data_IF_705268256384
#
_entry.id   IF_705268256384
#
_cell.length_a   1.000
_cell.length_b   1.000
_cell.length_c   1.000
_cell.angle_alpha   90.00
_cell.angle_beta   90.00
_cell.angle_gamma   90.00
#
_symmetry.space_group_name_H-M   'P 1'
#
loop_
_entity.id
_entity.type
_entity.pdbx_description
1 polymer ?
#
# COMPACT_ATOMS: atom_id res chain seq x y z
N UNK A 1 -26.01 11.85 -7.47
CA UNK A 1 -25.26 10.76 -6.30
C UNK A 1 -23.76 10.27 -7.23
N UNK A 2 -23.11 11.01 -6.58
CA UNK A 2 -21.75 10.50 -7.36
C UNK A 2 -21.37 9.55 -6.00
N UNK A 3 -21.29 8.37 -6.01
CA UNK A 3 -21.10 7.06 -5.68
C UNK A 3 -19.50 6.94 -4.86
N UNK A 4 -19.11 7.39 -3.83
CA UNK A 4 -18.03 7.49 -3.53
C UNK A 4 -17.10 6.03 -3.22
N UNK A 5 -16.58 5.85 -4.47
CA UNK A 5 -15.65 4.72 -4.60
C UNK A 5 -14.80 4.58 -3.25
N UNK A 6 -15.33 3.45 -3.05
CA UNK A 6 -14.27 3.45 -1.15
C UNK A 6 -12.74 3.53 -1.93
N UNK A 7 -12.29 4.02 -1.55
CA UNK A 7 -10.68 4.87 -1.99
C UNK A 7 -9.86 2.99 -2.48
N UNK A 8 -9.72 2.64 -3.68
CA UNK A 8 -8.57 1.67 -3.90
C UNK A 8 -7.60 1.29 -2.46
N UNK A 9 -7.05 0.36 -1.95
CA UNK A 9 -6.61 -0.29 -1.03
C UNK A 9 -5.03 0.42 -2.06
N UNK A 10 -4.47 0.72 -2.79
CA UNK A 10 -3.24 1.47 -3.33
C UNK A 10 -3.04 2.72 -2.90
N UNK A 11 -4.40 3.27 -3.19
CA UNK A 11 -4.47 4.86 -2.54
C UNK A 11 -4.61 4.76 -1.23
N UNK A 12 -4.92 3.76 -0.36
CA UNK A 12 -4.61 3.97 1.34
C UNK A 12 -3.51 3.63 1.24
N UNK A 13 -2.38 2.51 0.75
CA UNK A 13 -1.17 2.40 0.66
C UNK A 13 -0.40 4.00 0.68
N UNK A 14 -0.75 4.17 -0.80
CA UNK A 14 0.08 5.63 -1.38
C UNK A 14 0.17 7.16 -0.02
N UNK A 15 -1.23 6.80 0.29
CA UNK A 15 -1.18 7.92 1.56
C UNK A 15 -0.52 7.94 2.65
N UNK A 16 -0.60 7.05 3.12
CA UNK A 16 -0.02 6.24 4.52
C UNK A 16 1.27 6.40 4.18
N UNK A 17 2.19 5.85 3.05
CA UNK A 17 3.39 6.57 2.83
C UNK A 17 3.57 7.23 2.50
N UNK A 18 2.83 8.66 1.91
CA UNK A 18 3.25 10.02 1.78
C UNK A 18 3.05 10.74 3.34
N UNK A 19 2.53 10.38 4.00
CA UNK A 19 2.28 10.60 5.84
C UNK A 19 3.63 10.15 6.64
N UNK A 20 4.33 9.36 6.18
CA UNK A 20 5.28 9.02 6.44
C UNK A 20 6.56 9.75 5.92
N UNK A 21 6.35 10.50 4.50
CA UNK A 21 7.36 11.14 3.92
C UNK A 21 8.52 10.26 3.25
N UNK A 22 7.69 8.91 2.82
CA UNK A 22 8.59 7.89 2.48
C UNK A 22 8.57 8.02 0.57
N UNK A 23 9.46 7.79 0.11
CA UNK A 23 9.68 7.05 -1.46
C UNK A 23 8.78 5.93 -1.60
N UNK A 24 8.50 5.37 -2.68
CA UNK A 24 8.36 3.81 -3.54
C UNK A 24 9.57 3.23 -2.90
N UNK A 25 10.96 3.90 -2.80
CA UNK A 25 11.77 2.58 -2.66
C UNK A 25 12.31 2.45 -1.23
N UNK A 26 12.03 3.47 -0.18
CA UNK A 26 12.35 3.34 0.96
C UNK A 26 11.30 2.69 1.40
N UNK A 27 9.64 2.77 1.04
CA UNK A 27 8.91 1.69 1.56
C UNK A 27 9.32 0.20 0.99
N UNK A 28 9.50 0.29 -0.15
CA UNK A 28 10.35 -0.83 -0.44
C UNK A 28 11.20 -1.51 0.12
N UNK A 29 12.10 -1.06 0.77
CA UNK A 29 13.41 -1.25 2.02
C UNK A 29 12.54 -1.66 3.10
N UNK A 30 12.03 -0.77 3.54
CA UNK A 30 11.33 -0.88 5.04
C UNK A 30 10.05 -2.33 4.86
N UNK A 31 9.84 -2.28 3.66
CA UNK A 31 8.63 -3.80 3.54
C UNK A 31 9.30 -4.66 2.80
N UNK A 32 10.55 -5.26 2.86
CA UNK A 32 11.27 -6.31 1.84
C UNK A 32 10.50 -6.59 0.54
N UNK A 33 10.09 -5.15 0.03
CA UNK A 33 9.59 -5.95 -1.29
C UNK A 33 10.32 -4.82 -2.32
N UNK A 34 10.80 -4.98 -3.85
CA UNK A 34 11.07 -3.99 -4.71
C UNK A 34 9.95 -2.80 -5.11
N UNK A 35 10.84 -1.71 -5.81
CA UNK A 35 10.04 -0.45 -5.95
C UNK A 35 9.28 -0.76 -6.68
N UNK A 36 9.06 -1.61 -8.15
CA UNK A 36 8.08 -2.05 -8.95
C UNK A 36 6.60 -2.97 -8.50
N UNK A 37 7.00 -3.47 -7.19
CA UNK A 37 6.02 -3.98 -6.18
C UNK A 37 5.04 -3.18 -5.85
N UNK A 38 5.86 -1.67 -5.16
CA UNK A 38 4.89 -0.91 -4.30
C UNK A 38 3.85 -0.09 -5.74
N UNK A 39 5.12 -0.18 -6.94
CA UNK A 39 4.25 1.09 -7.72
C UNK A 39 2.96 0.16 -8.33
N UNK A 40 3.11 -1.11 -8.11
CA UNK A 40 2.08 -2.02 -8.84
C UNK A 40 1.19 -1.78 -8.21
N UNK A 41 1.24 -1.95 -6.29
CA UNK A 41 0.25 -2.21 -5.23
C UNK A 41 -0.45 -0.52 -5.23
N UNK A 42 0.07 0.15 -5.37
CA UNK A 42 -0.38 1.38 -5.58
C UNK A 42 -0.98 1.67 -6.39
N UNK A 43 -1.11 1.17 -7.66
CA UNK A 43 -2.12 1.24 -8.89
C UNK A 43 -3.31 0.34 -8.50
N UNK A 44 -2.95 -0.62 -7.62
CA UNK A 44 -4.32 -1.87 -7.44
C UNK A 44 -4.41 -2.62 -8.61
N UNK A 45 -2.90 -3.01 -8.88
CA UNK A 45 -2.55 -4.00 -9.82
C UNK A 45 -1.85 -4.97 -8.89
N UNK A 46 -2.46 -6.56 -9.66
CA UNK A 46 -1.72 -8.07 -9.05
C UNK A 46 -1.38 -7.94 -7.88
N UNK A 47 -2.26 -7.64 -6.66
CA UNK A 47 -1.54 -7.81 -5.20
C UNK A 47 -1.73 -9.08 -4.78
N UNK A 48 -0.94 -9.62 -3.93
CA UNK A 48 -1.34 -10.59 -2.82
C UNK A 48 -1.36 -10.25 -1.54
N UNK A 49 -1.90 -10.93 -1.39
CA UNK A 49 -2.68 -10.59 0.57
C UNK A 49 -1.23 -10.76 1.61
N UNK A 50 -0.33 -11.28 0.62
CA UNK A 50 1.13 -11.60 1.54
C UNK A 50 1.70 -10.48 1.54
N UNK A 51 1.61 -9.55 0.06
CA UNK A 51 2.43 -8.21 -0.06
C UNK A 51 1.45 -7.34 0.49
N UNK A 52 0.18 -7.62 0.53
CA UNK A 52 -0.66 -6.27 1.13
C UNK A 52 0.08 -6.21 2.79
N UNK A 53 -0.21 -7.35 3.40
CA UNK A 53 0.77 -7.46 4.64
C UNK A 53 1.73 -7.22 5.24
N UNK A 54 2.93 -7.49 4.16
CA UNK A 54 4.26 -6.90 5.02
C UNK A 54 4.30 -5.25 4.51
N UNK A 55 3.65 -4.98 3.26
CA UNK A 55 3.33 -3.48 3.79
C UNK A 55 2.12 -2.36 4.38
N UNK A 56 1.42 -3.31 4.83
CA UNK A 56 0.40 -3.12 6.01
C UNK A 56 1.54 -2.90 7.44
N UNK A 57 2.36 -3.61 7.44
CA UNK A 57 3.46 -4.01 8.69
C UNK A 57 4.60 -2.97 8.28
N UNK A 58 4.91 -2.58 7.50
CA UNK A 58 6.21 -1.67 7.13
C UNK A 58 4.92 -0.14 7.83
N UNK A 59 4.07 -0.10 6.96
CA UNK A 59 3.39 1.52 7.52
C UNK A 59 2.33 1.23 8.90
N UNK A 60 2.88 0.07 9.51
CA UNK A 60 1.83 0.53 11.12
C UNK A 60 0.69 0.04 10.74
N UNK A 61 -0.24 -0.57 9.95
CA UNK A 61 -1.12 -0.37 9.65
C UNK A 61 -2.06 -1.87 9.93
N UNK A 62 -3.07 -1.69 10.59
CA UNK A 62 -3.85 -2.97 10.92
C UNK A 62 -4.88 -3.74 9.34
N UNK A 63 -4.85 -4.51 9.14
CA UNK A 63 -5.78 -5.60 7.81
C UNK A 63 -6.69 -5.94 8.75
N UNK A 64 -8.01 -5.37 8.21
CA UNK A 64 -8.70 -6.14 8.91
C UNK A 64 -9.78 -6.61 7.64
N UNK A 65 -9.77 -8.14 7.44
CA UNK A 65 -10.55 -8.97 6.71
C UNK A 65 -12.07 -8.98 7.53
N UNK A 66 -13.20 -8.76 6.58
CA UNK A 66 -14.37 -8.76 6.91
C UNK A 66 -15.05 -9.83 5.97
#
# INVERSE_FOLDING_TARGET
MVEEAQPGFGKVIRDARKRQGWSQAELGEKSGLSRPTIARVEADNDVTTATVAKIALALGLKLELR
#
